data_IF_312679511654
#
_entry.id   IF_312679511654
#
_cell.length_a   1.000
_cell.length_b   1.000
_cell.length_c   1.000
_cell.angle_alpha   90.00
_cell.angle_beta   90.00
_cell.angle_gamma   90.00
#
_symmetry.space_group_name_H-M   'P 1'
#
loop_
_entity.id
_entity.type
_entity.pdbx_description
1 polymer ?
#
# COMPACT_ATOMS: atom_id res chain seq x y z
N UNK A 1 -27.26 10.11 -60.39
CA UNK A 1 -27.11 10.39 -58.61
C UNK A 1 -25.98 10.85 -58.36
N UNK A 2 -25.71 11.99 -57.49
CA UNK A 2 -24.41 12.29 -56.94
C UNK A 2 -24.34 12.36 -55.58
N UNK A 3 -23.18 11.76 -55.29
CA UNK A 3 -22.47 11.56 -54.39
C UNK A 3 -21.78 12.16 -53.41
N UNK A 4 -22.72 12.50 -52.02
CA UNK A 4 -22.35 13.46 -51.19
C UNK A 4 -20.89 13.31 -50.59
N UNK A 5 -20.49 14.64 -50.93
CA UNK A 5 -18.81 14.75 -50.35
C UNK A 5 -18.91 14.92 -48.97
N UNK A 6 -18.32 13.61 -48.18
CA UNK A 6 -18.59 13.57 -46.79
C UNK A 6 -16.90 14.11 -46.67
N UNK A 7 -17.21 15.26 -46.01
CA UNK A 7 -15.75 15.91 -45.62
C UNK A 7 -15.09 15.30 -44.47
N UNK A 8 -14.70 14.17 -44.78
CA UNK A 8 -13.77 13.60 -43.48
C UNK A 8 -12.76 14.85 -42.40
N UNK A 9 -13.10 16.10 -42.71
CA UNK A 9 -12.02 16.59 -42.17
C UNK A 9 -12.49 16.82 -40.68
N UNK A 10 -13.56 16.76 -40.59
CA UNK A 10 -14.29 17.20 -39.60
C UNK A 10 -14.15 16.21 -38.63
N UNK A 11 -14.46 15.02 -38.91
CA UNK A 11 -14.06 14.14 -37.80
C UNK A 11 -13.02 13.32 -37.16
N UNK A 12 -11.89 13.68 -37.33
CA UNK A 12 -10.53 13.48 -36.94
C UNK A 12 -10.45 14.69 -35.86
N UNK A 13 -11.05 15.65 -36.18
CA UNK A 13 -10.63 16.46 -35.03
C UNK A 13 -11.68 16.83 -33.37
N UNK A 14 -12.40 15.26 -33.20
CA UNK A 14 -13.31 14.79 -32.52
C UNK A 14 -12.39 13.37 -32.00
N UNK A 15 -11.54 13.40 -32.24
CA UNK A 15 -10.83 12.27 -31.33
C UNK A 15 -9.91 12.76 -30.09
N UNK A 16 -10.59 14.09 -29.73
CA UNK A 16 -9.92 14.20 -28.51
C UNK A 16 -10.56 13.34 -27.22
N UNK A 17 -9.81 12.30 -26.93
CA UNK A 17 -9.91 11.33 -25.59
C UNK A 17 -10.08 12.41 -24.51
N UNK A 18 -11.48 12.25 -23.94
CA UNK A 18 -11.98 13.09 -22.98
C UNK A 18 -11.44 12.25 -21.49
N UNK A 19 -10.26 12.82 -21.00
CA UNK A 19 -9.65 11.86 -19.79
C UNK A 19 -10.53 12.70 -18.50
N UNK A 20 -11.80 13.87 -18.43
CA UNK A 20 -12.47 14.61 -17.66
C UNK A 20 -12.82 13.62 -16.10
N UNK A 21 -13.46 12.14 -16.93
CA UNK A 21 -14.09 11.92 -15.77
C UNK A 21 -12.94 10.89 -15.06
N UNK A 22 -11.86 10.40 -15.53
CA UNK A 22 -10.81 9.54 -15.02
C UNK A 22 -9.88 10.53 -14.25
N UNK A 23 -9.48 12.14 -14.55
CA UNK A 23 -9.15 13.11 -13.55
C UNK A 23 -9.63 13.10 -12.34
N UNK A 24 -11.51 13.37 -12.26
CA UNK A 24 -11.99 13.64 -11.43
C UNK A 24 -12.03 12.52 -10.42
N UNK A 25 -11.99 11.01 -10.86
CA UNK A 25 -11.67 9.98 -10.30
C UNK A 25 -10.87 10.10 -9.30
N UNK A 26 -9.50 10.30 -10.11
CA UNK A 26 -8.30 10.65 -9.09
C UNK A 26 -8.23 12.00 -8.01
N UNK A 27 -8.82 12.87 -8.19
CA UNK A 27 -8.66 14.18 -7.70
C UNK A 27 -9.85 13.90 -6.18
N UNK A 28 -10.80 12.55 -6.18
CA UNK A 28 -11.26 11.97 -4.85
C UNK A 28 -10.65 11.09 -4.54
N UNK A 29 -9.39 10.83 -4.90
CA UNK A 29 -8.73 9.37 -3.80
C UNK A 29 -8.27 10.64 -2.78
N UNK A 30 -8.55 10.13 -1.46
CA UNK A 30 -7.81 10.69 -0.34
C UNK A 30 -6.47 10.11 -0.81
N UNK A 31 -5.59 10.92 -0.67
CA UNK A 31 -4.07 10.40 -0.30
C UNK A 31 -3.53 10.02 0.91
N UNK A 32 -4.10 9.06 1.58
CA UNK A 32 -3.39 8.68 2.93
C UNK A 32 -2.14 8.16 2.86
N UNK A 33 -0.71 9.07 3.37
CA UNK A 33 0.28 8.63 3.38
C UNK A 33 0.36 7.15 4.27
N UNK A 34 1.11 6.16 3.57
CA UNK A 34 1.83 4.94 4.58
C UNK A 34 2.22 5.79 6.20
N UNK A 35 2.00 5.64 7.20
CA UNK A 35 2.07 5.53 8.63
C UNK A 35 3.72 5.05 8.42
N UNK A 36 4.66 6.03 9.17
CA UNK A 36 5.91 5.29 9.10
C UNK A 36 6.08 4.13 9.62
N UNK A 37 7.28 3.40 9.32
CA UNK A 37 7.33 2.07 9.94
C UNK A 37 8.20 1.84 11.46
N UNK A 38 7.73 1.00 12.23
CA UNK A 38 8.34 1.01 13.62
C UNK A 38 9.59 0.39 13.47
N UNK A 39 9.73 0.91 14.44
CA UNK A 39 11.61 0.98 14.40
C UNK A 39 11.40 -0.56 15.66
N UNK A 40 12.21 -1.23 15.64
CA UNK A 40 12.81 -2.16 16.77
C UNK A 40 14.11 -1.84 17.29
N UNK A 41 13.59 -1.95 18.78
CA UNK A 41 14.75 -1.51 19.84
C UNK A 41 15.11 -2.90 19.99
N UNK A 42 16.19 -3.24 19.66
CA UNK A 42 17.20 -4.96 19.79
C UNK A 42 17.92 -4.47 21.20
N UNK A 43 18.31 -3.38 21.48
CA UNK A 43 18.44 -3.16 23.28
C UNK A 43 17.79 -3.35 23.96
N UNK A 44 16.47 -3.37 23.91
CA UNK A 44 15.21 -3.70 24.52
C UNK A 44 14.96 -5.03 24.88
N UNK A 45 15.50 -5.73 23.55
CA UNK A 45 14.58 -7.08 23.33
C UNK A 45 15.40 -7.49 24.60
N UNK A 46 14.84 -8.94 24.86
CA UNK A 46 14.80 -10.13 25.62
C UNK A 46 14.42 -11.45 24.95
N UNK A 47 15.32 -12.49 25.31
CA UNK A 47 15.25 -13.56 24.96
C UNK A 47 15.22 -14.64 26.21
N UNK A 48 14.26 -15.77 25.83
CA UNK A 48 14.28 -16.49 26.97
C UNK A 48 14.22 -18.01 26.56
N UNK A 49 14.05 -19.33 27.11
CA UNK A 49 13.93 -20.27 26.79
C UNK A 49 13.13 -20.76 25.48
N UNK A 50 11.62 -20.15 26.01
CA UNK A 50 10.95 -20.22 25.30
C UNK A 50 10.08 -19.33 24.88
N UNK A 51 10.45 -17.98 25.15
CA UNK A 51 10.09 -16.87 25.15
C UNK A 51 10.74 -15.31 24.41
N UNK A 52 10.21 -14.64 23.57
CA UNK A 52 11.08 -13.64 23.26
C UNK A 52 9.77 -12.45 23.24
N UNK A 53 10.48 -11.48 23.86
CA UNK A 53 9.80 -10.11 23.78
C UNK A 53 10.72 -8.99 23.08
N UNK A 54 9.76 -8.71 22.02
CA UNK A 54 9.89 -7.57 21.51
C UNK A 54 9.62 -6.29 21.26
N UNK A 55 10.69 -5.30 21.44
CA UNK A 55 10.24 -3.97 21.47
C UNK A 55 10.41 -3.31 20.04
N UNK A 56 9.36 -2.31 19.74
CA UNK A 56 9.62 -1.24 18.98
C UNK A 56 8.98 0.25 19.71
N UNK A 57 9.26 1.16 18.31
CA UNK A 57 9.09 3.08 18.70
C UNK A 57 8.49 2.77 17.37
N UNK A 58 7.26 4.35 17.49
CA UNK A 58 6.89 4.92 16.55
C UNK A 58 7.02 6.54 16.29
N UNK A 59 7.52 6.88 15.66
CA UNK A 59 7.20 8.52 15.18
C UNK A 59 6.11 8.99 15.61
N UNK A 60 5.17 8.31 15.34
CA UNK A 60 3.62 8.77 14.67
C UNK A 60 3.09 7.66 14.98
N UNK A 61 2.39 7.71 16.26
CA UNK A 61 1.92 6.65 16.82
C UNK A 61 0.36 7.03 16.36
N UNK A 62 -0.10 8.29 16.15
CA UNK A 62 -1.56 8.64 15.82
C UNK A 62 -2.32 8.37 14.79
N UNK A 63 -1.16 8.15 13.73
CA UNK A 63 -1.78 7.56 12.09
C UNK A 63 -1.80 5.73 12.15
N UNK A 64 -1.14 5.48 13.01
CA UNK A 64 -0.87 3.67 13.08
C UNK A 64 -2.67 3.25 13.88
N UNK A 65 -3.22 2.66 13.11
CA UNK A 65 -4.79 2.37 13.58
C UNK A 65 -4.48 0.79 14.68
N UNK A 66 -2.92 -0.28 14.00
CA UNK A 66 -2.57 -1.20 14.76
C UNK A 66 -1.38 -1.75 13.91
N UNK A 67 -0.50 -2.33 15.00
CA UNK A 67 0.66 -3.45 14.55
C UNK A 67 0.79 -4.92 14.52
N UNK A 68 1.10 -5.40 13.35
CA UNK A 68 1.50 -6.79 12.79
C UNK A 68 2.98 -7.23 13.49
N UNK A 69 3.15 -8.15 13.99
CA UNK A 69 4.15 -8.82 14.09
C UNK A 69 4.29 -9.65 13.93
N UNK A 70 5.32 -10.11 12.65
CA UNK A 70 5.64 -11.36 11.84
C UNK A 70 7.09 -11.57 12.41
N UNK A 71 6.96 -13.30 12.59
CA UNK A 71 8.08 -13.90 13.02
C UNK A 71 8.49 -15.01 12.18
N UNK A 72 9.78 -15.78 12.08
CA UNK A 72 10.03 -16.95 11.40
C UNK A 72 11.26 -17.37 12.02
N UNK A 73 11.54 -18.51 11.89
CA UNK A 73 12.67 -19.46 12.62
C UNK A 73 13.77 -19.52 11.60
N UNK A 74 14.81 -18.95 11.64
CA UNK A 74 15.44 -18.74 10.91
C UNK A 74 16.81 -20.23 11.01
N UNK A 75 16.73 -21.26 10.31
CA UNK A 75 17.43 -22.49 10.75
C UNK A 75 18.83 -22.69 9.66
N UNK A 76 18.63 -21.62 8.34
CA UNK A 76 19.48 -21.43 7.54
C UNK A 76 19.50 -22.51 6.46
N UNK A 77 18.29 -23.19 6.36
CA UNK A 77 17.42 -23.66 5.26
C UNK A 77 16.03 -23.70 5.20
N UNK A 78 15.59 -23.22 3.94
CA UNK A 78 14.31 -22.50 4.29
C UNK A 78 13.34 -21.77 5.30
N UNK A 79 13.21 -20.94 5.46
CA UNK A 79 12.44 -20.26 6.61
C UNK A 79 10.93 -20.61 5.99
N UNK A 80 10.08 -21.34 7.55
CA UNK A 80 8.92 -21.45 7.62
C UNK A 80 8.23 -20.06 8.47
N UNK A 81 7.04 -19.12 7.83
CA UNK A 81 6.19 -18.27 8.47
C UNK A 81 5.33 -18.87 8.79
N UNK A 82 4.97 -18.10 10.12
CA UNK A 82 3.96 -18.30 10.95
C UNK A 82 2.73 -16.69 11.21
N UNK A 83 1.63 -16.73 10.99
CA UNK A 83 1.13 -15.94 11.27
C UNK A 83 0.29 -15.69 12.69
N UNK A 84 0.87 -14.50 13.65
CA UNK A 84 -0.80 -14.37 14.40
C UNK A 84 -0.80 -13.06 14.73
N UNK A 85 -1.98 -13.21 14.72
CA UNK A 85 -3.35 -11.85 14.94
C UNK A 85 -3.70 -11.79 16.34
N UNK A 86 -3.26 -10.40 16.75
CA UNK A 86 -3.68 -10.27 18.14
C UNK A 86 -5.41 -9.06 17.72
N UNK A 87 -6.26 -9.70 18.34
CA UNK A 87 -7.21 -8.34 18.22
C UNK A 87 -7.55 -8.22 19.57
N UNK A 88 -7.93 -6.72 19.60
CA UNK A 88 -8.28 -5.60 21.55
C UNK A 88 -9.50 -5.84 21.47
#
# INVERSE_FOLDING_TARGET
VLIPEINLNDTFDTFALDFSREKKLLECLDYLTAPNPPTIREELCTASYDTITVHWTSDDEFSVVSYELQYTIFTGQANVVSEYHMAY
#
